data_IF_265647490315
#
_entry.id   IF_265647490315
#
_cell.length_a   1.000
_cell.length_b   1.000
_cell.length_c   1.000
_cell.angle_alpha   90.00
_cell.angle_beta   90.00
_cell.angle_gamma   90.00
#
_symmetry.space_group_name_H-M   'P 1'
#
loop_
_entity.id
_entity.type
_entity.pdbx_description
1 polymer ?
#
# COMPACT_ATOMS: atom_id res chain seq x y z
N UNK A 1 20.16 -7.93 -15.77
CA UNK A 1 19.92 -8.95 -14.15
C UNK A 1 18.87 -8.85 -14.43
N UNK A 2 18.08 -10.49 -14.68
CA UNK A 2 16.64 -10.21 -14.20
C UNK A 2 16.49 -10.62 -12.81
N UNK A 3 15.68 -9.83 -12.37
CA UNK A 3 15.51 -9.87 -10.79
C UNK A 3 14.33 -11.10 -10.40
N UNK A 4 14.89 -11.74 -9.62
CA UNK A 4 14.11 -13.01 -9.38
C UNK A 4 12.73 -13.00 -8.56
N UNK A 5 12.09 -11.37 -8.46
CA UNK A 5 10.94 -10.94 -7.73
C UNK A 5 10.07 -12.34 -6.82
N UNK A 6 10.34 -12.35 -5.89
CA UNK A 6 10.07 -13.38 -5.30
C UNK A 6 8.32 -12.44 -4.72
N UNK A 7 7.46 -13.63 -4.57
CA UNK A 7 6.06 -13.30 -4.15
C UNK A 7 5.96 -13.22 -2.56
N UNK A 8 5.96 -11.85 -1.88
CA UNK A 8 6.78 -11.46 -0.32
C UNK A 8 4.90 -11.07 0.02
N UNK A 9 3.76 -12.16 -0.06
CA UNK A 9 2.47 -11.79 0.66
C UNK A 9 2.42 -11.80 2.05
N UNK A 10 3.24 -12.62 2.57
CA UNK A 10 2.94 -13.69 3.80
C UNK A 10 3.47 -12.03 4.33
N UNK A 11 5.02 -11.14 4.33
CA UNK A 11 5.36 -10.11 5.16
C UNK A 11 4.78 -8.82 4.99
N UNK A 12 3.88 -8.68 4.02
CA UNK A 12 3.27 -7.87 3.62
C UNK A 12 1.90 -7.38 4.66
N UNK A 13 1.34 -8.93 4.75
CA UNK A 13 -0.02 -9.22 5.45
C UNK A 13 0.97 -8.99 6.89
N UNK A 14 1.60 -9.70 7.54
CA UNK A 14 2.09 -9.59 8.84
C UNK A 14 2.63 -8.08 8.92
N UNK A 15 3.20 -7.75 8.21
CA UNK A 15 3.55 -5.99 8.35
C UNK A 15 2.07 -4.98 8.84
N UNK A 16 0.91 -5.01 7.53
CA UNK A 16 -0.08 -4.45 7.69
C UNK A 16 -0.88 -4.97 9.49
N UNK A 17 -1.22 -5.98 9.71
CA UNK A 17 -1.92 -7.01 10.62
C UNK A 17 -0.91 -6.23 12.24
N UNK A 18 0.07 -6.38 12.08
CA UNK A 18 0.89 -5.36 13.14
C UNK A 18 1.15 -3.70 13.63
N UNK A 19 0.85 -3.40 12.18
CA UNK A 19 0.82 -1.67 12.05
C UNK A 19 -0.95 -1.23 12.37
N UNK A 20 -1.76 -2.27 12.07
CA UNK A 20 -3.80 -1.59 12.27
C UNK A 20 -3.77 -2.27 13.26
N UNK A 21 -3.16 -2.78 14.03
CA UNK A 21 -3.72 -3.46 15.41
C UNK A 21 -4.78 -4.85 15.01
N UNK A 22 -4.99 -4.97 14.09
CA UNK A 22 -6.22 -6.29 13.36
C UNK A 22 -5.62 -7.52 13.58
N UNK A 23 -6.73 -8.36 14.14
CA UNK A 23 -6.18 -9.95 13.74
C UNK A 23 -6.70 -10.29 12.50
N UNK A 24 -5.87 -11.37 12.30
CA UNK A 24 -6.16 -11.69 10.45
C UNK A 24 -7.37 -12.81 10.72
N UNK A 25 -8.35 -12.73 11.72
CA UNK A 25 -9.36 -13.17 11.20
C UNK A 25 -10.79 -11.77 11.05
N UNK A 26 -10.07 -10.76 11.55
CA UNK A 26 -10.99 -9.57 11.64
C UNK A 26 -11.04 -8.59 10.29
N UNK A 27 -9.52 -9.10 9.53
CA UNK A 27 -8.56 -8.85 8.24
C UNK A 27 -9.82 -9.96 7.26
N UNK A 28 -10.15 -10.86 7.61
CA UNK A 28 -10.66 -11.88 6.72
C UNK A 28 -12.51 -11.81 6.74
N UNK A 29 -12.75 -11.13 7.70
CA UNK A 29 -14.22 -10.95 8.24
C UNK A 29 -14.33 -9.63 6.99
N UNK A 30 -13.65 -8.60 7.24
CA UNK A 30 -13.66 -7.47 6.81
C UNK A 30 -13.46 -7.15 5.14
N UNK A 31 -12.55 -8.58 4.92
CA UNK A 31 -12.02 -8.02 3.25
C UNK A 31 -12.91 -9.15 2.39
N UNK A 32 -13.82 -10.20 3.44
CA UNK A 32 -14.75 -11.35 2.06
C UNK A 32 -14.56 -12.32 2.47
N UNK A 33 -13.14 -12.61 2.76
CA UNK A 33 -11.87 -13.88 2.50
C UNK A 33 -12.41 -15.22 3.55
N UNK A 34 -12.19 -15.83 3.16
CA UNK A 34 -12.31 -17.19 4.38
C UNK A 34 -11.20 -16.69 5.28
N UNK A 35 -11.47 -17.05 6.66
CA UNK A 35 -10.79 -17.13 7.80
C UNK A 35 -9.17 -17.64 7.61
N UNK A 36 -9.32 -19.33 7.09
CA UNK A 36 -8.51 -20.29 6.97
C UNK A 36 -7.28 -19.97 5.86
N UNK A 37 -8.10 -19.08 4.18
CA UNK A 37 -7.57 -19.17 3.66
C UNK A 37 -6.35 -17.68 4.13
N UNK A 38 -6.66 -16.42 4.44
CA UNK A 38 -6.12 -15.17 5.14
C UNK A 38 -5.06 -15.76 6.55
N UNK A 39 -5.48 -16.84 7.04
CA UNK A 39 -4.64 -17.44 7.95
C UNK A 39 -3.37 -17.95 7.02
N UNK A 40 -3.81 -19.08 6.26
CA UNK A 40 -2.67 -19.66 5.15
C UNK A 40 -1.86 -19.02 4.53
N UNK A 41 -2.16 -17.53 4.39
CA UNK A 41 -1.40 -17.07 3.52
C UNK A 41 -0.18 -16.07 4.54
N UNK A 42 -0.63 -16.04 5.90
CA UNK A 42 0.34 -15.13 6.85
C UNK A 42 1.17 -16.51 7.33
N UNK A 43 0.74 -17.80 7.20
CA UNK A 43 1.75 -18.75 7.51
C UNK A 43 2.50 -19.44 5.60
N UNK A 44 2.44 -18.51 5.01
CA UNK A 44 3.00 -18.75 3.89
C UNK A 44 2.79 -19.75 2.82
N UNK A 45 1.06 -20.24 2.69
CA UNK A 45 0.72 -20.66 1.67
C UNK A 45 0.48 -19.70 0.71
N UNK A 46 0.82 -20.46 -0.13
CA UNK A 46 0.57 -19.31 -1.61
C UNK A 46 -0.90 -19.40 -2.00
N UNK A 47 -1.61 -18.34 -2.50
CA UNK A 47 -2.63 -17.94 -2.94
C UNK A 47 -3.19 -18.83 -4.07
N UNK A 48 -4.27 -19.47 -3.89
CA UNK A 48 -4.84 -20.19 -5.01
C UNK A 48 -5.49 -19.25 -6.10
N UNK A 49 -6.71 -18.13 -5.41
CA UNK A 49 -7.19 -17.37 -6.00
C UNK A 49 -7.00 -15.80 -5.96
N UNK A 50 -6.82 -15.15 -6.87
CA UNK A 50 -6.27 -14.04 -7.16
C UNK A 50 -7.12 -12.93 -6.78
N UNK A 51 -8.55 -13.11 -7.38
CA UNK A 51 -9.40 -12.25 -6.87
C UNK A 51 -9.62 -12.08 -5.25
N UNK A 52 -9.58 -13.09 -4.14
CA UNK A 52 -9.49 -12.88 -3.08
C UNK A 52 -8.25 -12.29 -1.96
N UNK A 53 -7.23 -12.06 -3.21
CA UNK A 53 -5.82 -11.18 -3.20
C UNK A 53 -6.22 -10.03 -2.69
N UNK A 54 -7.04 -9.35 -4.45
CA UNK A 54 -7.58 -8.51 -4.41
C UNK A 54 -8.40 -7.63 -3.55
N UNK A 55 -9.80 -8.21 -2.84
CA UNK A 55 -10.21 -7.91 -2.39
C UNK A 55 -9.68 -7.41 -1.00
N UNK A 56 -8.60 -8.39 -0.86
CA UNK A 56 -7.65 -7.55 0.74
C UNK A 56 -6.80 -6.64 0.49
N UNK A 57 -6.44 -6.71 -0.86
CA UNK A 57 -5.31 -5.30 -1.57
C UNK A 57 -6.49 -4.41 -1.46
N UNK A 58 -7.54 -4.11 -1.84
CA UNK A 58 -8.49 -2.69 -1.87
C UNK A 58 -9.09 -2.76 -0.18
N UNK A 59 -9.53 -3.81 0.49
CA UNK A 59 -9.40 -3.15 2.10
C UNK A 59 -8.93 -2.76 2.32
N UNK A 60 -7.10 -3.30 2.26
CA UNK A 60 -6.10 -2.53 2.71
C UNK A 60 -5.95 -1.46 2.48
N UNK A 61 -6.16 -0.98 0.81
CA UNK A 61 -6.34 0.53 0.22
C UNK A 61 -4.46 0.46 -0.50
N UNK A 62 -4.22 -0.73 -0.74
CA UNK A 62 -2.81 -0.63 -1.48
C UNK A 62 -3.51 -1.66 -2.97
N UNK A 63 -2.31 -1.34 -3.58
CA UNK A 63 -2.31 -1.95 -5.00
C UNK A 63 -2.28 -3.26 -4.73
N UNK A 64 -2.64 -4.08 -5.93
CA UNK A 64 -2.30 -5.94 -5.58
C UNK A 64 -0.50 -5.89 -5.80
N UNK A 65 -0.21 -5.22 -6.61
CA UNK A 65 1.33 -5.77 -6.58
C UNK A 65 1.77 -5.70 -5.59
N UNK A 66 1.80 -3.98 -4.66
CA UNK A 66 2.07 -3.61 -3.19
C UNK A 66 1.94 -4.51 -2.46
N UNK A 67 0.68 -5.01 -2.46
CA UNK A 67 1.15 -6.38 -1.64
C UNK A 67 1.63 -7.55 -1.61
N UNK A 68 1.51 -8.18 -2.99
CA UNK A 68 2.37 -9.25 -3.44
C UNK A 68 3.75 -8.66 -3.44
N UNK A 69 4.51 -8.00 -3.72
CA UNK A 69 6.07 -7.68 -4.11
C UNK A 69 6.82 -6.91 -2.84
N UNK A 70 6.11 -6.31 -2.38
CA UNK A 70 6.71 -5.34 -1.03
C UNK A 70 7.17 -4.23 -1.91
N UNK A 71 6.67 -3.91 -2.93
CA UNK A 71 7.06 -2.62 -3.32
C UNK A 71 6.10 -1.40 -2.92
N UNK A 72 7.08 -0.74 -2.32
CA UNK A 72 6.57 1.09 -1.80
C UNK A 72 5.52 1.35 -2.71
N UNK A 73 4.48 1.55 -2.70
CA UNK A 73 3.49 2.22 -3.28
C UNK A 73 3.50 3.76 -3.35
N UNK A 74 4.07 4.19 -4.20
CA UNK A 74 4.36 5.31 -4.31
C UNK A 74 2.99 5.68 -4.99
N UNK A 75 1.57 5.20 -4.58
CA UNK A 75 0.79 5.76 -4.60
C UNK A 75 0.31 6.65 -2.97
N UNK A 76 1.29 6.85 -2.25
CA UNK A 76 1.32 7.73 -1.64
C UNK A 76 1.67 9.19 -1.68
N UNK A 77 1.96 9.24 -2.70
CA UNK A 77 1.66 10.35 -3.69
C UNK A 77 0.43 10.45 -4.28
N UNK A 78 -0.81 10.25 -3.50
CA UNK A 78 -2.29 10.39 -3.95
C UNK A 78 -1.99 12.35 -3.06
N UNK A 79 -1.71 12.84 -3.95
CA UNK A 79 -2.43 13.91 -4.19
C UNK A 79 -4.02 14.24 -4.11
N UNK A 80 -4.05 14.46 -2.79
CA UNK A 80 -5.78 14.36 -2.32
C UNK A 80 -6.76 15.21 -3.32
N UNK A 81 -7.36 14.68 -4.35
CA UNK A 81 -8.07 15.67 -5.21
C UNK A 81 -8.91 16.51 -4.45
N UNK A 82 -9.38 16.37 -3.57
CA UNK A 82 -9.68 17.53 -2.31
C UNK A 82 -9.01 18.85 -2.77
N UNK A 83 -7.51 18.94 -3.13
CA UNK A 83 -6.72 20.00 -3.30
C UNK A 83 -6.48 20.67 -4.98
N UNK A 84 -6.91 19.59 -5.42
CA UNK A 84 -6.95 19.77 -7.06
C UNK A 84 -8.30 21.07 -7.49
N UNK A 85 -8.53 21.97 -7.52
CA UNK A 85 -9.42 22.92 -7.68
C UNK A 85 -8.38 23.40 -8.65
N UNK A 86 -8.68 23.86 -10.28
CA UNK A 86 -7.55 24.58 -11.04
C UNK A 86 -6.72 23.83 -11.73
N UNK A 87 -6.66 22.44 -11.82
CA UNK A 87 -5.41 21.73 -12.83
C UNK A 87 -6.78 21.09 -13.99
N UNK A 88 -5.96 21.26 -14.95
CA UNK A 88 -6.21 20.47 -16.26
C UNK A 88 -5.86 19.11 -16.38
N UNK A 89 -6.74 18.51 -16.77
CA UNK A 89 -5.54 17.46 -17.80
C UNK A 89 -5.63 17.18 -19.53
N UNK A 90 -4.45 17.94 -19.79
CA UNK A 90 -4.06 17.72 -21.07
C UNK A 90 -4.49 16.28 -21.77
N UNK A 91 -4.05 15.90 -23.16
CA UNK A 91 -4.73 14.66 -23.71
C UNK A 91 -3.58 13.53 -23.51
N UNK A 92 -3.10 13.72 -23.23
CA UNK A 92 -1.37 13.29 -23.01
C UNK A 92 -1.07 12.55 -21.40
N UNK A 93 -2.34 12.89 -20.98
CA UNK A 93 -2.31 12.36 -19.55
C UNK A 93 -1.24 13.17 -18.28
N UNK A 94 -0.74 14.76 -18.89
CA UNK A 94 -0.22 15.62 -17.87
C UNK A 94 -1.42 15.96 -17.20
N UNK A 95 -1.13 16.92 -15.79
CA UNK A 95 -2.01 17.47 -15.16
C UNK A 95 -0.70 19.04 -15.09
N UNK A 96 -1.55 19.87 -15.40
CA UNK A 96 -1.17 21.66 -15.66
C UNK A 96 -1.72 22.09 -14.74
N UNK A 97 -0.91 23.16 -13.77
CA UNK A 97 -1.66 23.82 -12.88
C UNK A 97 -0.53 24.45 -11.49
N UNK A 98 -0.56 26.04 -11.07
CA UNK A 98 0.08 26.35 -10.11
C UNK A 98 0.12 25.86 -8.95
N UNK A 99 1.20 25.19 -8.19
CA UNK A 99 1.69 24.43 -6.50
C UNK A 99 2.39 25.77 -5.60
N UNK A 100 2.15 25.66 -4.53
CA UNK A 100 2.84 26.20 -3.79
C UNK A 100 3.39 25.25 -3.02
N UNK A 101 4.62 25.33 -2.51
CA UNK A 101 5.60 24.54 -2.00
C UNK A 101 6.47 25.33 -0.71
N UNK A 102 6.06 24.64 0.82
CA UNK A 102 6.69 25.54 1.38
C UNK A 102 6.87 23.97 2.56
N UNK A 103 8.49 24.36 2.45
CA UNK A 103 9.66 23.68 3.07
C UNK A 103 9.77 24.11 4.35
N UNK A 104 10.02 23.60 5.58
CA UNK A 104 10.75 24.04 7.12
C UNK A 104 11.79 23.28 7.11
N UNK A 105 12.67 23.76 7.43
CA UNK A 105 13.94 23.41 8.05
C UNK A 105 13.44 23.31 9.39
N UNK A 106 13.66 21.97 10.14
CA UNK A 106 13.74 21.64 10.89
C UNK A 106 15.64 21.40 11.74
N UNK A 107 15.71 22.02 12.51
CA UNK A 107 17.30 22.57 13.48
C UNK A 107 17.56 20.90 13.86
N UNK A 108 18.76 20.40 13.12
CA UNK A 108 19.48 19.23 13.70
C UNK A 108 19.49 19.19 15.30
N UNK A 109 19.37 18.09 15.76
CA UNK A 109 19.71 17.50 17.11
C UNK A 109 21.52 17.93 17.28
N UNK A 110 21.77 18.78 17.50
CA UNK A 110 23.26 19.22 17.70
C UNK A 110 23.28 17.75 18.43
N UNK A 111 24.20 16.63 18.24
CA UNK A 111 25.12 15.72 18.84
C UNK A 111 25.88 16.64 19.69
N UNK A 112 25.31 16.12 21.14
CA UNK A 112 27.06 16.66 22.51
C UNK A 112 27.79 16.06 22.60
N UNK A 113 28.83 15.84 22.00
CA UNK A 113 29.54 15.03 22.35
C UNK A 113 30.32 14.80 23.93
#
# INVERSE_FOLDING_TARGET
MLRRTCMKLRQALVRYLKHSGLSASTLAERAGVPKGTLQGWCLGKRPRNMDQVREVAKFIGVSLDALLFDEADYAALRITTKQLEGFTVDPDGWHRGTLEVRFRHLPGQARKN
#
